data_IF_871051811271
#
_entry.id   IF_871051811271
#
_cell.length_a   1.000
_cell.length_b   1.000
_cell.length_c   1.000
_cell.angle_alpha   90.00
_cell.angle_beta   90.00
_cell.angle_gamma   90.00
#
_symmetry.space_group_name_H-M   'P 1'
#
loop_
_entity.id
_entity.type
_entity.pdbx_description
1 polymer ?
#
# COMPACT_ATOMS: atom_id res chain seq x y z
N UNK A 1 -55.62 15.54 5.45
CA UNK A 1 -54.96 17.29 5.91
C UNK A 1 -55.68 18.40 6.68
N UNK A 2 -56.26 17.85 7.87
CA UNK A 2 -56.38 18.52 9.31
C UNK A 2 -55.65 18.26 9.83
N UNK A 3 -54.66 16.47 10.09
CA UNK A 3 -53.79 16.30 11.16
C UNK A 3 -52.44 17.09 10.66
N UNK A 4 -52.17 17.13 9.61
CA UNK A 4 -50.67 17.65 8.88
C UNK A 4 -50.91 19.37 9.22
N UNK A 5 -51.44 20.31 9.12
CA UNK A 5 -52.14 21.58 9.75
C UNK A 5 -52.12 21.62 11.01
N UNK A 6 -52.46 20.91 12.20
CA UNK A 6 -52.04 20.83 13.35
C UNK A 6 -50.94 20.84 13.78
N UNK A 7 -50.17 19.56 13.38
CA UNK A 7 -48.98 19.49 13.72
C UNK A 7 -48.18 20.68 13.24
N UNK A 8 -48.24 21.75 12.61
CA UNK A 8 -47.76 22.43 12.11
C UNK A 8 -48.06 23.87 12.93
N UNK A 9 -49.35 23.40 13.66
CA UNK A 9 -49.48 24.77 14.46
C UNK A 9 -49.04 24.54 16.22
N UNK A 10 -48.35 23.34 16.65
CA UNK A 10 -47.96 22.63 17.40
C UNK A 10 -46.70 23.14 18.10
N UNK A 11 -45.58 22.94 16.79
CA UNK A 11 -44.62 22.33 17.06
C UNK A 11 -43.57 23.69 16.32
N UNK A 12 -42.67 23.89 17.63
CA UNK A 12 -41.94 25.31 17.95
C UNK A 12 -40.75 25.44 16.68
N UNK A 13 -39.86 26.31 16.31
CA UNK A 13 -38.71 26.49 15.34
C UNK A 13 -37.83 25.44 16.10
N UNK A 14 -38.15 25.23 17.73
CA UNK A 14 -37.02 24.49 18.58
C UNK A 14 -36.91 23.19 18.35
N UNK A 15 -38.67 22.43 18.28
CA UNK A 15 -38.86 21.02 18.30
C UNK A 15 -38.30 20.72 16.95
N UNK A 16 -38.30 20.83 15.86
CA UNK A 16 -38.32 21.26 14.56
C UNK A 16 -36.81 21.04 14.14
N UNK A 17 -35.77 22.20 14.94
CA UNK A 17 -34.35 22.38 15.52
C UNK A 17 -33.40 20.59 16.29
N UNK A 18 -34.27 20.38 17.09
CA UNK A 18 -34.03 19.20 17.84
C UNK A 18 -34.10 17.89 17.38
N UNK A 19 -35.58 17.76 16.40
CA UNK A 19 -35.41 16.44 15.36
C UNK A 19 -34.33 16.37 14.65
N UNK A 20 -34.20 18.00 13.91
CA UNK A 20 -32.85 17.63 12.92
C UNK A 20 -31.55 17.03 13.49
N UNK A 21 -31.35 17.58 14.94
CA UNK A 21 -29.78 17.71 15.43
C UNK A 21 -29.80 16.22 15.93
N UNK A 22 -30.80 15.65 16.56
CA UNK A 22 -31.38 14.29 16.75
C UNK A 22 -31.21 13.06 16.11
N UNK A 23 -31.78 13.14 14.44
CA UNK A 23 -31.27 12.87 13.50
C UNK A 23 -29.98 12.89 12.83
N UNK A 24 -29.24 14.50 12.85
CA UNK A 24 -27.60 14.03 12.52
C UNK A 24 -27.13 13.26 13.49
N UNK A 25 -26.88 13.20 14.63
CA UNK A 25 -26.44 12.82 15.51
C UNK A 25 -26.55 11.41 15.80
N UNK A 26 -27.46 10.65 15.43
CA UNK A 26 -27.93 9.44 15.02
C UNK A 26 -27.57 8.93 13.62
N UNK A 27 -27.98 9.54 12.82
CA UNK A 27 -26.50 9.09 11.45
C UNK A 27 -25.10 9.34 11.50
N UNK A 28 -24.73 10.09 12.44
CA UNK A 28 -23.07 10.50 12.71
C UNK A 28 -22.36 9.06 13.64
N UNK A 29 -23.31 9.06 14.23
CA UNK A 29 -23.38 7.78 15.42
C UNK A 29 -23.28 5.99 14.81
N UNK A 30 -24.66 6.54 14.13
CA UNK A 30 -24.80 4.72 12.44
C UNK A 30 -23.66 4.93 12.04
N UNK A 31 -22.49 5.73 11.05
CA UNK A 31 -21.55 5.97 10.66
C UNK A 31 -20.21 5.61 11.26
N UNK A 32 -20.45 5.66 12.40
CA UNK A 32 -19.18 5.84 13.43
C UNK A 32 -18.97 4.23 13.48
N UNK A 33 -19.95 3.99 14.23
CA UNK A 33 -20.39 2.31 14.56
C UNK A 33 -20.21 1.47 13.52
N UNK A 34 -20.69 1.78 12.30
CA UNK A 34 -20.45 0.93 11.35
C UNK A 34 -18.79 1.04 11.17
N UNK A 35 -18.22 2.01 10.92
CA UNK A 35 -16.68 2.30 10.55
C UNK A 35 -15.83 1.54 11.30
N UNK A 36 -16.20 1.65 13.33
CA UNK A 36 -15.64 0.86 13.79
C UNK A 36 -16.17 -1.45 13.92
N UNK A 37 -17.34 -1.25 13.76
CA UNK A 37 -17.43 -2.68 12.59
C UNK A 37 -16.33 -2.98 11.49
N UNK A 38 -16.16 -2.15 10.58
CA UNK A 38 -15.35 -2.23 9.19
C UNK A 38 -14.10 -2.38 9.90
N UNK A 39 -13.45 -1.83 10.95
CA UNK A 39 -11.98 -1.49 11.53
C UNK A 39 -11.69 -3.09 11.80
N UNK A 40 -12.69 -3.40 13.26
CA UNK A 40 -13.19 -4.81 14.01
C UNK A 40 -12.69 -5.92 13.02
N UNK A 41 -13.74 -6.27 12.26
CA UNK A 41 -13.92 -6.97 10.88
C UNK A 41 -12.45 -7.15 10.13
N UNK A 42 -11.88 -6.24 9.71
CA UNK A 42 -10.53 -5.96 8.99
C UNK A 42 -9.11 -6.34 9.86
N UNK A 43 -9.65 -6.11 11.09
CA UNK A 43 -7.83 -6.00 11.64
C UNK A 43 -7.89 -7.31 12.70
N UNK A 44 -8.83 -7.19 13.21
CA UNK A 44 -9.16 -8.17 14.28
C UNK A 44 -10.01 -10.03 13.92
N UNK A 45 -11.44 -9.97 13.01
CA UNK A 45 -11.77 -11.06 12.26
C UNK A 45 -10.39 -11.75 11.47
N UNK A 46 -9.96 -10.94 10.84
CA UNK A 46 -8.85 -11.22 9.79
C UNK A 46 -7.71 -11.96 10.21
N UNK A 47 -7.49 -12.00 11.73
CA UNK A 47 -6.28 -12.44 11.84
C UNK A 47 -6.52 -14.28 12.50
N UNK A 48 -8.37 -14.26 13.01
CA UNK A 48 -8.55 -15.13 13.08
C UNK A 48 -9.59 -16.26 12.18
N UNK A 49 -9.89 -15.48 11.29
CA UNK A 49 -10.81 -15.91 9.61
C UNK A 49 -9.55 -15.82 8.63
N UNK A 50 -8.56 -16.23 8.45
CA UNK A 50 -7.61 -16.49 6.99
C UNK A 50 -8.60 -16.82 5.86
N UNK A 51 -8.17 -16.20 4.75
CA UNK A 51 -8.50 -16.62 3.71
C UNK A 51 -7.95 -17.63 2.88
N UNK A 52 -7.98 -19.00 2.63
CA UNK A 52 -6.92 -19.93 1.91
C UNK A 52 -6.84 -19.60 0.74
N UNK A 53 -5.42 -18.57 0.15
CA UNK A 53 -5.25 -17.96 -0.86
C UNK A 53 -4.49 -19.18 -2.28
N UNK A 54 -4.43 -20.34 -1.94
CA UNK A 54 -4.51 -21.27 -2.79
C UNK A 54 -5.82 -21.73 -3.87
N UNK A 55 -6.80 -20.43 -3.38
CA UNK A 55 -8.24 -20.86 -3.72
C UNK A 55 -7.96 -19.55 -5.26
N UNK A 56 -6.94 -19.13 -5.39
CA UNK A 56 -7.17 -18.05 -6.33
C UNK A 56 -6.33 -18.50 -7.75
N UNK A 57 -5.14 -19.79 -7.21
CA UNK A 57 -4.07 -20.19 -7.78
C UNK A 57 -3.24 -20.89 -7.31
N UNK A 58 -2.08 -21.99 -7.98
CA UNK A 58 -0.76 -22.02 -7.46
C UNK A 58 0.14 -21.10 -7.53
N UNK A 59 0.45 -19.73 -8.61
CA UNK A 59 1.49 -19.38 -8.49
C UNK A 59 1.17 -17.61 -7.94
N UNK A 60 1.95 -16.97 -6.99
CA UNK A 60 1.89 -15.27 -7.17
C UNK A 60 3.25 -14.92 -7.88
N UNK A 61 2.58 -13.93 -8.23
CA UNK A 61 4.00 -12.86 -8.89
C UNK A 61 4.08 -12.04 -8.23
N UNK A 62 4.97 -11.76 -7.67
CA UNK A 62 5.55 -10.57 -6.77
C UNK A 62 6.29 -9.19 -7.70
N UNK A 63 5.91 -8.17 -7.68
CA UNK A 63 7.37 -7.09 -8.33
C UNK A 63 8.00 -6.68 -7.16
N UNK A 64 9.37 -6.06 -7.49
CA UNK A 64 9.93 -5.44 -6.03
C UNK A 64 10.66 -6.50 -5.32
N UNK A 65 10.22 -7.87 -5.65
CA UNK A 65 10.74 -8.84 -4.64
C UNK A 65 12.11 -8.98 -3.71
N UNK A 66 12.53 -7.91 -4.18
CA UNK A 66 14.24 -8.76 -3.46
C UNK A 66 15.03 -7.81 -2.08
N UNK A 67 13.41 -6.67 -1.79
CA UNK A 67 14.37 -6.51 -0.24
C UNK A 67 12.40 -5.36 -0.08
N UNK A 68 12.70 -5.36 1.68
CA UNK A 68 11.53 -4.36 2.06
C UNK A 68 10.27 -5.38 2.10
N UNK A 69 8.67 -4.49 1.64
CA UNK A 69 7.80 -5.01 1.68
C UNK A 69 7.41 -6.28 0.44
N UNK A 70 7.79 -6.01 -1.20
CA UNK A 70 8.23 -6.77 -1.48
C UNK A 70 8.57 -8.52 -1.03
N UNK A 71 9.80 -8.31 -0.80
CA UNK A 71 10.45 -9.43 -0.05
C UNK A 71 9.64 -10.48 0.75
N UNK A 72 9.10 -9.17 1.62
CA UNK A 72 7.66 -10.17 2.84
C UNK A 72 6.36 -10.39 2.14
N UNK A 73 6.07 -9.74 1.31
CA UNK A 73 5.19 -10.47 0.56
C UNK A 73 5.49 -11.56 0.34
N UNK A 74 6.68 -11.55 -0.55
CA UNK A 74 7.11 -12.96 -1.27
C UNK A 74 7.36 -14.39 -0.25
N UNK A 75 7.55 -14.15 0.77
CA UNK A 75 8.56 -14.89 1.80
C UNK A 75 6.63 -15.40 2.57
N UNK A 76 5.38 -14.38 2.58
CA UNK A 76 4.58 -14.77 3.50
C UNK A 76 2.94 -15.09 2.57
N UNK A 77 3.48 -15.09 1.06
CA UNK A 77 2.72 -15.89 0.19
C UNK A 77 3.64 -17.18 0.62
N UNK A 78 4.73 -17.28 -0.04
CA UNK A 78 5.21 -18.60 0.18
C UNK A 78 5.02 -19.61 1.27
N UNK A 79 5.09 -18.86 2.73
CA UNK A 79 4.80 -19.70 3.70
C UNK A 79 2.95 -20.04 3.81
N UNK A 80 2.57 -19.54 3.06
CA UNK A 80 1.19 -19.43 2.72
C UNK A 80 0.39 -21.04 1.62
N UNK A 81 1.35 -20.97 0.62
CA UNK A 81 1.60 -22.39 0.13
C UNK A 81 1.50 -22.08 -0.96
N UNK A 82 1.73 -21.05 -1.68
CA UNK A 82 2.09 -20.57 -3.24
C UNK A 82 3.36 -20.55 -3.72
N UNK A 83 3.40 -21.43 -4.69
CA UNK A 83 4.82 -20.96 -5.43
C UNK A 83 4.88 -19.40 -5.95
N UNK A 84 6.17 -19.11 -5.78
CA UNK A 84 6.19 -17.48 -6.14
C UNK A 84 7.27 -17.01 -7.47
N UNK A 85 6.64 -16.16 -8.24
CA UNK A 85 7.32 -15.07 -8.89
C UNK A 85 7.86 -14.28 -8.81
N UNK A 86 9.13 -14.23 -8.29
CA UNK A 86 9.78 -12.86 -8.10
C UNK A 86 10.90 -12.32 -9.26
N UNK A 87 10.17 -10.94 -9.25
CA UNK A 87 10.51 -9.66 -10.24
C UNK A 87 11.26 -8.90 -9.57
N UNK A 88 12.65 -8.30 -9.95
CA UNK A 88 13.64 -7.53 -9.37
C UNK A 88 14.59 -7.21 -10.65
N UNK A 89 15.00 -6.29 -9.85
CA UNK A 89 16.64 -5.98 -10.75
C UNK A 89 17.89 -6.07 -10.88
N UNK A 90 17.84 -7.15 -9.56
CA UNK A 90 19.56 -7.44 -9.30
C UNK A 90 19.22 -9.12 -8.63
N UNK A 91 19.83 -10.05 -9.88
CA UNK A 91 19.59 -11.20 -10.19
C UNK A 91 20.33 -11.83 -8.94
N UNK A 92 21.33 -11.89 -8.18
CA UNK A 92 21.96 -12.23 -7.03
C UNK A 92 21.16 -11.92 -6.15
N UNK A 93 20.43 -10.62 -5.59
CA UNK A 93 19.28 -10.60 -4.55
C UNK A 93 18.13 -11.23 -4.62
N UNK A 94 17.76 -11.81 -6.22
CA UNK A 94 16.58 -12.67 -6.76
C UNK A 94 16.87 -14.52 -6.36
N UNK A 95 18.18 -14.47 -6.58
CA UNK A 95 18.64 -15.62 -6.21
C UNK A 95 18.45 -16.12 -4.79
N UNK A 96 18.80 -14.83 -4.30
CA UNK A 96 19.21 -15.48 -2.56
C UNK A 96 17.76 -15.10 -2.04
N UNK A 97 17.24 -14.58 -2.34
CA UNK A 97 15.11 -14.13 -1.41
C UNK A 97 15.07 -15.75 -2.93
N UNK A 98 14.80 -16.34 -3.57
CA UNK A 98 14.40 -17.92 -3.91
C UNK A 98 15.24 -19.14 -3.38
N UNK A 99 16.06 -19.02 -2.65
CA UNK A 99 16.88 -19.60 -1.73
C UNK A 99 16.11 -19.92 -0.46
N UNK A 100 15.61 -18.03 -0.06
CA UNK A 100 15.40 -18.58 1.34
C UNK A 100 14.04 -19.04 1.49
N UNK A 101 12.85 -18.78 0.28
CA UNK A 101 11.85 -19.27 0.12
C UNK A 101 11.96 -20.73 -0.12
N UNK A 102 12.58 -21.19 -1.13
CA UNK A 102 12.90 -22.90 -0.90
C UNK A 102 13.29 -22.93 0.02
N UNK A 103 14.17 -23.04 0.53
CA UNK A 103 14.83 -23.64 2.12
C UNK A 103 13.27 -23.71 3.38
N UNK A 104 13.04 -22.66 3.31
CA UNK A 104 12.38 -21.77 4.43
C UNK A 104 10.66 -22.68 4.38
N UNK A 105 10.17 -22.74 2.91
CA UNK A 105 9.00 -23.43 3.00
C UNK A 105 8.57 -24.36 1.56
N UNK A 106 9.63 -25.05 1.28
CA UNK A 106 9.81 -25.77 0.19
C UNK A 106 8.89 -25.40 -0.91
N UNK A 107 8.70 -24.20 -1.65
CA UNK A 107 7.90 -23.65 -2.23
C UNK A 107 8.90 -23.40 -3.70
N UNK A 108 8.23 -23.46 -5.20
CA UNK A 108 8.87 -23.21 -6.28
C UNK A 108 9.27 -22.07 -6.41
N UNK A 109 10.19 -21.49 -6.83
CA UNK A 109 10.26 -19.81 -7.40
C UNK A 109 11.02 -19.53 -8.65
N UNK A 110 10.22 -18.74 -9.37
CA UNK A 110 10.77 -18.74 -10.90
C UNK A 110 11.36 -16.86 -10.54
N UNK A 111 12.47 -16.56 -11.13
CA UNK A 111 13.01 -15.13 -11.42
C UNK A 111 12.93 -14.35 -12.54
N UNK A 112 12.58 -13.72 -12.34
CA UNK A 112 12.58 -12.34 -13.93
C UNK A 112 13.06 -11.10 -13.35
N UNK A 113 14.73 -11.55 -14.07
CA UNK A 113 15.63 -9.91 -13.76
C UNK A 113 14.68 -8.92 -15.19
N UNK A 114 14.18 -7.99 -14.27
CA UNK A 114 13.69 -6.22 -15.00
C UNK A 114 13.79 -5.19 -14.18
N UNK A 115 14.14 -3.69 -14.91
CA UNK A 115 13.96 -2.82 -14.62
C UNK A 115 12.38 -2.07 -14.86
N UNK A 116 12.21 -1.60 -13.89
CA UNK A 116 10.76 -1.13 -14.42
C UNK A 116 11.28 0.19 -14.68
N UNK A 117 11.71 0.34 -14.85
CA UNK A 117 12.43 2.28 -15.12
C UNK A 117 12.42 2.21 -16.66
N UNK A 118 13.01 1.24 -17.26
CA UNK A 118 13.42 0.61 -18.86
C UNK A 118 11.69 1.01 -19.63
N UNK A 119 10.80 1.25 -19.30
CA UNK A 119 9.17 1.37 -19.75
C UNK A 119 8.50 0.35 -20.26
N UNK A 120 7.60 0.42 -21.58
CA UNK A 120 7.35 -0.78 -22.20
C UNK A 120 7.97 -1.27 -22.96
N UNK A 121 9.37 -1.83 -22.98
CA UNK A 121 10.29 -2.59 -23.46
C UNK A 121 10.15 -4.07 -22.72
N UNK A 122 10.24 -4.15 -21.47
CA UNK A 122 9.95 -5.13 -20.69
C UNK A 122 9.09 -6.25 -21.10
N UNK A 123 8.06 -5.79 -20.79
CA UNK A 123 6.56 -6.54 -20.41
C UNK A 123 6.57 -7.46 -21.22
N UNK A 124 7.12 -7.56 -23.18
CA UNK A 124 6.80 -8.71 -23.85
C UNK A 124 7.69 -9.90 -23.57
N UNK A 125 9.03 -9.65 -22.67
CA UNK A 125 10.17 -10.58 -22.02
C UNK A 125 9.18 -10.83 -20.83
N UNK A 126 8.77 -10.43 -19.84
CA UNK A 126 7.77 -11.07 -19.07
C UNK A 126 6.76 -11.43 -18.71
N UNK A 127 6.04 -11.18 -19.92
CA UNK A 127 4.77 -12.24 -20.61
C UNK A 127 5.14 -13.60 -21.14
N UNK A 128 6.33 -13.97 -21.71
CA UNK A 128 6.86 -15.26 -22.04
C UNK A 128 7.16 -16.01 -20.82
N UNK A 129 8.05 -15.07 -19.78
CA UNK A 129 8.36 -16.20 -18.86
C UNK A 129 7.12 -16.62 -17.62
N UNK A 130 5.88 -15.44 -18.08
CA UNK A 130 4.93 -16.30 -17.46
C UNK A 130 3.65 -17.13 -17.91
N UNK A 131 4.15 -17.69 -19.23
CA UNK A 131 3.68 -17.82 -19.69
C UNK A 131 3.77 -19.24 -19.35
N UNK A 132 2.24 -20.51 -19.37
CA UNK A 132 2.00 -21.82 -18.48
C UNK A 132 1.96 -21.63 -16.98
N UNK A 133 2.38 -20.84 -16.17
CA UNK A 133 2.57 -20.61 -14.80
C UNK A 133 0.80 -20.31 -14.99
N UNK A 134 0.09 -21.02 -13.32
CA UNK A 134 -1.15 -20.42 -13.10
C UNK A 134 -1.30 -19.58 -12.33
N UNK A 135 -0.51 -18.49 -12.35
CA UNK A 135 -0.71 -17.32 -11.55
C UNK A 135 -2.36 -16.81 -11.22
N UNK A 136 -2.15 -17.30 -9.73
CA UNK A 136 -3.52 -16.66 -9.33
C UNK A 136 -3.49 -15.01 -8.61
N UNK A 137 -2.45 -14.87 -8.11
CA UNK A 137 -2.01 -13.92 -7.07
C UNK A 137 -0.96 -12.69 -7.95
N UNK A 138 -1.61 -11.51 -7.57
CA UNK A 138 -0.36 -10.64 -8.35
C UNK A 138 -0.22 -9.24 -7.17
N UNK A 139 0.92 -9.47 -6.85
CA UNK A 139 1.35 -8.23 -5.80
C UNK A 139 2.26 -7.31 -6.76
N UNK A 140 1.57 -5.66 -7.28
CA UNK A 140 2.23 -4.70 -7.52
C UNK A 140 2.63 -3.89 -6.58
N UNK A 141 3.98 -4.39 -6.06
CA UNK A 141 4.42 -3.76 -5.37
C UNK A 141 5.61 -2.69 -5.79
N UNK A 142 6.31 -2.76 -7.08
CA UNK A 142 7.52 -2.22 -7.14
C UNK A 142 7.07 -0.34 -7.25
N UNK A 143 8.29 -0.18 -6.89
CA UNK A 143 7.91 1.63 -6.53
C UNK A 143 9.17 2.52 -6.07
N UNK A 144 9.52 3.42 -6.41
CA UNK A 144 10.70 4.57 -6.14
C UNK A 144 9.75 5.47 -5.74
N UNK A 145 10.92 6.48 -5.19
CA UNK A 145 10.56 8.00 -4.68
C UNK A 145 12.04 8.97 -5.46
N UNK A 146 11.13 9.81 -6.39
CA UNK A 146 12.19 10.95 -6.48
C UNK A 146 13.47 11.37 -5.99
N UNK A 147 13.23 11.45 -4.78
CA UNK A 147 13.99 11.90 -4.04
C UNK A 147 14.42 11.38 -2.83
N UNK A 148 15.47 11.09 -1.84
CA UNK A 148 15.46 11.01 -0.73
C UNK A 148 15.01 11.91 0.61
N UNK A 149 14.81 13.06 -0.26
CA UNK A 149 14.15 13.95 1.35
C UNK A 149 13.28 14.61 0.40
N UNK A 150 12.48 15.80 1.30
CA UNK A 150 11.51 16.67 0.85
C UNK A 150 12.70 17.46 0.02
N UNK A 151 12.32 18.02 -1.30
CA UNK A 151 12.60 18.63 -2.33
C UNK A 151 11.56 19.43 -2.84
N UNK A 152 11.43 20.91 -3.15
CA UNK A 152 11.08 21.75 -4.13
C UNK A 152 10.87 20.25 -5.55
N UNK A 153 9.79 20.80 -6.55
CA UNK A 153 9.66 19.91 -7.22
C UNK A 153 11.27 20.50 -8.05
N UNK A 154 11.44 21.61 -8.55
CA UNK A 154 12.72 21.85 -9.67
C UNK A 154 14.06 21.38 -8.99
N UNK A 155 13.73 21.10 -7.56
CA UNK A 155 15.11 20.65 -6.76
C UNK A 155 15.07 19.27 -7.34
N UNK A 156 14.56 18.95 -7.94
CA UNK A 156 14.83 17.36 -8.63
C UNK A 156 15.74 17.13 -9.29
N UNK A 157 17.33 16.45 -9.17
CA UNK A 157 18.10 16.28 -10.08
C UNK A 157 17.77 15.29 -10.71
N UNK A 158 18.49 15.55 -12.34
CA UNK A 158 18.22 15.01 -13.28
C UNK A 158 16.55 14.57 -13.50
N UNK A 159 15.68 15.92 -13.35
CA UNK A 159 14.64 15.86 -13.49
C UNK A 159 13.81 14.88 -14.31
N UNK A 160 14.37 15.34 -15.55
CA UNK A 160 13.83 14.83 -16.95
C UNK A 160 13.86 13.05 -16.82
N UNK A 161 14.65 12.22 -16.89
CA UNK A 161 15.00 11.06 -16.58
C UNK A 161 14.66 10.72 -15.66
N UNK A 162 14.25 11.28 -14.51
CA UNK A 162 13.83 10.87 -13.07
C UNK A 162 12.03 10.50 -13.28
N UNK A 163 11.60 12.06 -13.77
CA UNK A 163 10.42 12.07 -14.08
C UNK A 163 9.44 10.74 -15.43
N UNK A 164 10.46 10.16 -16.15
CA UNK A 164 10.50 9.60 -16.67
C UNK A 164 10.55 7.92 -15.98
N UNK A 165 11.32 7.54 -15.34
CA UNK A 165 11.43 6.62 -14.56
C UNK A 165 10.59 6.36 -13.77
N UNK A 166 10.30 7.28 -12.69
CA UNK A 166 9.08 7.02 -12.02
C UNK A 166 7.85 6.54 -11.95
N UNK A 167 7.29 7.40 -13.58
CA UNK A 167 6.62 7.06 -14.43
C UNK A 167 6.16 5.49 -14.74
N UNK A 168 7.39 5.46 -15.34
CA UNK A 168 7.51 3.59 -15.60
C UNK A 168 6.99 2.70 -14.35
N UNK A 169 8.03 3.27 -13.69
CA UNK A 169 8.46 2.12 -12.22
C UNK A 169 6.65 2.07 -11.85
N UNK A 170 6.52 3.37 -10.74
CA UNK A 170 5.04 3.50 -10.07
C UNK A 170 3.65 3.60 -10.52
N UNK A 171 3.30 3.85 -12.29
CA UNK A 171 2.05 4.38 -13.06
C UNK A 171 2.56 3.16 -13.39
N UNK A 172 3.25 2.91 -14.86
CA UNK A 172 2.96 1.80 -15.84
C UNK A 172 2.86 1.04 -15.49
N UNK A 173 3.71 0.45 -14.84
CA UNK A 173 3.72 -1.13 -14.08
C UNK A 173 2.65 -1.53 -13.65
N UNK A 174 2.12 -0.95 -12.92
CA UNK A 174 0.76 -1.39 -12.10
C UNK A 174 -0.21 -2.24 -13.23
N UNK A 175 -0.84 -1.32 -14.39
CA UNK A 175 -1.34 -1.83 -15.59
C UNK A 175 -1.35 -2.79 -16.43
N UNK A 176 0.29 -2.59 -16.66
CA UNK A 176 0.96 -3.61 -17.73
C UNK A 176 1.03 -5.07 -17.11
N UNK A 177 1.30 -4.58 -15.83
CA UNK A 177 1.47 -6.05 -15.16
C UNK A 177 0.52 -6.54 -14.66
N UNK A 178 -0.82 -6.07 -14.44
CA UNK A 178 -2.48 -6.68 -14.54
C UNK A 178 -2.52 -6.66 -15.75
N UNK A 179 -2.44 -5.99 -16.61
CA UNK A 179 -2.81 -6.55 -17.86
C UNK A 179 -2.48 -8.58 -18.51
N UNK A 180 -1.27 -8.60 -18.16
CA UNK A 180 0.07 -10.13 -18.34
C UNK A 180 -1.09 -10.80 -17.31
N UNK A 181 -1.69 -10.70 -16.08
CA UNK A 181 -2.45 -12.14 -15.58
C UNK A 181 -3.86 -11.75 -15.59
N UNK A 182 -4.31 -10.74 -15.64
CA UNK A 182 -5.57 -10.78 -15.62
C UNK A 182 -6.58 -11.35 -16.89
N UNK A 183 -5.80 -11.30 -18.00
CA UNK A 183 -6.99 -12.30 -18.51
C UNK A 183 -7.47 -14.00 -18.23
N UNK A 184 -5.93 -14.72 -17.74
CA UNK A 184 -5.86 -15.86 -17.18
C UNK A 184 -6.73 -16.05 -15.68
N UNK A 185 -7.26 -15.07 -14.79
CA UNK A 185 -7.68 -15.16 -13.88
C UNK A 185 -8.93 -15.04 -14.20
N UNK A 186 -9.41 -14.03 -14.86
CA UNK A 186 -10.63 -14.05 -15.76
C UNK A 186 -11.34 -15.39 -16.37
N UNK A 187 -10.46 -15.61 -17.04
CA UNK A 187 -11.21 -17.22 -17.66
C UNK A 187 -11.80 -18.28 -16.49
N UNK A 188 -10.59 -18.44 -15.84
CA UNK A 188 -10.86 -18.89 -14.35
C UNK A 188 -11.80 -18.53 -13.45
N UNK A 189 -12.54 -17.62 -13.61
CA UNK A 189 -13.52 -16.81 -12.61
C UNK A 189 -12.98 -16.79 -11.17
N UNK A 190 -11.64 -16.74 -10.94
CA UNK A 190 -11.15 -16.19 -10.03
C UNK A 190 -9.96 -15.78 -9.82
N UNK A 191 -9.03 -14.68 -8.92
CA UNK A 191 -7.79 -14.32 -8.83
C UNK A 191 -8.06 -12.74 -7.78
N UNK A 192 -6.58 -12.50 -7.42
CA UNK A 192 -6.50 -11.45 -6.79
C UNK A 192 -5.21 -10.71 -7.18
N UNK A 193 -5.53 -9.44 -7.22
CA UNK A 193 -4.82 -8.29 -7.67
C UNK A 193 -4.46 -7.67 -6.41
N UNK A 194 -3.21 -7.36 -5.39
CA UNK A 194 -2.88 -6.62 -4.18
C UNK A 194 -1.99 -5.35 -4.82
N UNK A 195 -2.06 -4.10 -4.96
CA UNK A 195 -1.86 -2.96 -4.97
C UNK A 195 -1.19 -2.02 -3.98
N UNK A 196 0.03 -2.31 -4.22
CA UNK A 196 0.98 -1.10 -2.85
C UNK A 196 1.27 0.25 -3.40
N UNK A 197 -0.01 0.58 -3.24
CA UNK A 197 -0.35 2.75 -2.83
C UNK A 197 0.67 3.24 -1.46
N UNK A 198 0.39 4.50 -0.86
CA UNK A 198 0.76 4.74 -0.10
C UNK A 198 -0.47 5.47 0.58
N UNK A 199 -0.17 5.60 2.22
CA UNK A 199 -0.49 6.82 2.84
C UNK A 199 -0.47 8.24 2.25
N UNK A 200 0.84 8.30 1.88
CA UNK A 200 0.75 9.79 1.13
C UNK A 200 0.39 10.07 -0.53
N UNK A 201 -0.62 9.16 -0.54
CA UNK A 201 -1.35 8.78 -1.92
C UNK A 201 -2.59 8.85 -1.61
N UNK A 202 -3.03 9.24 -0.11
CA UNK A 202 -4.18 9.29 0.24
C UNK A 202 -4.62 10.57 0.18
N UNK A 203 -3.77 12.06 0.27
CA UNK A 203 -3.49 12.76 0.54
C UNK A 203 -2.43 13.93 -0.12
N UNK A 204 -3.36 14.60 -0.62
CA UNK A 204 -2.15 15.59 -0.72
C UNK A 204 -0.87 15.81 -0.17
N UNK A 205 0.57 15.43 -0.81
CA UNK A 205 1.65 15.71 -0.15
C UNK A 205 2.74 16.43 -0.58
N UNK A 206 3.13 18.02 -0.45
CA UNK A 206 3.98 18.84 -0.68
C UNK A 206 5.09 18.35 -0.74
N UNK A 207 6.17 18.57 -1.73
CA UNK A 207 7.50 18.27 -1.09
C UNK A 207 7.98 16.90 -1.58
N UNK A 208 6.78 16.02 -1.96
CA UNK A 208 6.96 14.69 -2.97
C UNK A 208 5.61 14.20 -3.79
N UNK A 209 5.29 16.02 -4.43
CA UNK A 209 4.73 16.11 -5.73
C UNK A 209 4.30 14.55 -6.46
N UNK A 210 5.36 14.33 -7.48
CA UNK A 210 5.39 13.23 -8.21
C UNK A 210 5.12 12.16 -7.94
N UNK A 211 5.44 12.12 -6.25
CA UNK A 211 5.20 10.05 -6.18
C UNK A 211 3.50 10.59 -5.08
N UNK A 212 3.55 11.27 -4.71
CA UNK A 212 1.92 11.41 -3.87
C UNK A 212 0.88 10.72 -5.12
N UNK A 213 1.68 11.65 -6.26
CA UNK A 213 0.63 12.21 -7.78
C UNK A 213 1.16 10.14 -8.30
N UNK A 214 1.87 9.73 -8.06
CA UNK A 214 1.44 8.43 -8.39
C UNK A 214 0.95 7.31 -7.71
N UNK A 215 1.10 8.04 -6.22
CA UNK A 215 0.59 6.70 -5.22
C UNK A 215 -1.19 6.71 -5.54
N UNK A 216 -1.80 8.25 -5.59
CA UNK A 216 -3.19 8.32 -6.01
C UNK A 216 -3.69 7.33 -7.32
N UNK A 217 -2.71 7.30 -8.14
CA UNK A 217 -2.71 6.63 -9.56
C UNK A 217 -3.44 5.62 -9.13
N UNK A 218 -2.30 4.47 -8.33
CA UNK A 218 -2.37 3.42 -7.86
C UNK A 218 -3.99 2.94 -7.53
N UNK A 219 -4.13 4.27 -6.50
CA UNK A 219 -5.74 3.79 -5.39
C UNK A 219 -6.57 3.89 -6.37
N UNK A 220 -6.99 4.84 -7.05
CA UNK A 220 -7.84 5.19 -8.06
C UNK A 220 -7.99 3.39 -9.08
N UNK A 221 -7.11 3.66 -9.73
CA UNK A 221 -6.68 2.38 -10.75
C UNK A 221 -7.43 0.43 -10.02
N UNK A 222 -7.02 0.55 -8.70
CA UNK A 222 -7.65 -0.49 -8.16
C UNK A 222 -9.28 -0.35 -7.51
N UNK A 223 -9.43 0.63 -6.95
CA UNK A 223 -10.66 0.85 -7.29
C UNK A 223 -11.86 0.67 -7.96
N UNK A 224 -11.01 1.05 -9.25
CA UNK A 224 -11.94 0.77 -10.82
C UNK A 224 -11.83 -0.23 -11.35
N UNK A 225 -10.69 -0.74 -11.31
CA UNK A 225 -10.86 -2.35 -11.49
C UNK A 225 -11.25 -3.15 -10.84
N UNK A 226 -11.33 -2.91 -9.33
CA UNK A 226 -12.04 -3.94 -8.63
C UNK A 226 -13.35 -4.06 -8.86
N UNK A 227 -14.13 -2.88 -9.20
CA UNK A 227 -15.83 -2.34 -9.14
C UNK A 227 -15.61 -3.24 -11.02
N UNK A 228 -15.22 -3.42 -12.01
CA UNK A 228 -15.23 -3.55 -12.94
C UNK A 228 -15.33 -5.63 -13.29
N UNK A 229 -14.28 -6.13 -12.01
CA UNK A 229 -14.05 -7.71 -12.54
C UNK A 229 -14.63 -8.00 -11.33
N UNK A 230 -15.35 -7.43 -10.28
CA UNK A 230 -15.41 -8.42 -8.87
C UNK A 230 -16.45 -9.00 -9.53
N UNK A 231 -17.74 -9.02 -10.55
CA UNK A 231 -18.48 -9.98 -10.79
C UNK A 231 -18.25 -11.01 -10.90
N UNK A 232 -17.16 -10.90 -12.38
CA UNK A 232 -15.76 -12.32 -12.36
C UNK A 232 -15.04 -12.87 -11.69
N UNK A 233 -15.37 -12.70 -10.28
CA UNK A 233 -14.88 -13.25 -9.11
C UNK A 233 -13.07 -12.45 -8.99
N UNK A 234 -12.89 -11.29 -9.56
CA UNK A 234 -11.31 -11.13 -9.70
C UNK A 234 -11.52 -9.82 -8.64
N UNK A 235 -10.58 -10.49 -7.34
CA UNK A 235 -10.47 -9.20 -6.19
C UNK A 235 -9.32 -8.75 -5.86
N UNK A 236 -9.44 -7.10 -6.24
CA UNK A 236 -8.36 -6.28 -6.23
C UNK A 236 -8.17 -5.52 -5.12
N UNK A 237 -7.26 -5.24 -4.14
CA UNK A 237 -7.26 -5.08 -2.87
C UNK A 237 -6.29 -3.83 -3.25
N UNK A 238 -6.54 -2.80 -2.84
CA UNK A 238 -5.20 -1.65 -2.25
C UNK A 238 -4.49 -1.27 -1.35
N UNK A 239 -3.57 -1.33 -1.04
CA UNK A 239 -3.14 -1.19 0.27
C UNK A 239 -2.47 -0.06 0.36
N UNK A 240 -2.61 0.64 1.17
CA UNK A 240 -1.85 2.08 1.30
C UNK A 240 -1.07 2.18 2.70
N UNK A 241 -0.04 1.79 2.78
CA UNK A 241 1.30 1.55 3.94
C UNK A 241 1.74 2.72 4.64
N UNK A 242 1.72 3.57 5.65
CA UNK A 242 2.45 4.27 6.38
C UNK A 242 3.96 3.72 6.10
N UNK A 243 4.94 3.98 7.64
CA UNK A 243 5.92 3.92 7.99
C UNK A 243 6.70 2.40 7.79
N UNK A 244 7.10 1.69 7.08
CA UNK A 244 7.81 0.41 7.08
C UNK A 244 9.33 0.61 7.18
N UNK A 245 9.96 -0.05 7.70
CA UNK A 245 11.36 -0.07 7.80
C UNK A 245 11.69 -0.65 6.78
N UNK A 246 12.52 -0.42 5.57
CA UNK A 246 12.85 -1.01 4.23
C UNK A 246 13.96 0.22 4.02
N UNK A 247 14.92 -0.62 2.88
CA UNK A 247 15.69 0.30 2.11
C UNK A 247 15.06 1.43 1.58
N UNK A 248 14.02 1.81 1.23
CA UNK A 248 13.23 3.18 1.20
C UNK A 248 12.94 3.86 2.08
N UNK A 249 13.11 3.49 3.01
CA UNK A 249 13.00 4.15 4.13
C UNK A 249 14.41 4.47 5.36
N UNK A 250 15.12 4.13 4.44
CA UNK A 250 16.46 3.76 4.94
C UNK A 250 16.50 3.03 6.18
N UNK A 251 15.74 1.88 6.53
CA UNK A 251 15.85 0.97 7.28
C UNK A 251 15.65 1.53 8.56
N UNK A 252 14.79 2.18 8.93
CA UNK A 252 14.00 2.74 10.06
C UNK A 252 14.42 2.13 11.27
N UNK A 253 14.57 2.53 12.56
CA UNK A 253 14.24 1.38 13.68
C UNK A 253 12.48 1.16 13.83
N UNK A 254 12.50 -0.06 14.30
CA UNK A 254 11.18 -0.40 14.08
C UNK A 254 10.74 0.34 15.84
N UNK A 255 9.29 0.71 15.79
CA UNK A 255 8.71 0.90 16.60
C UNK A 255 7.22 1.60 16.76
N UNK A 256 6.53 1.73 17.34
CA UNK A 256 5.07 1.87 17.65
C UNK A 256 4.46 2.88 15.90
N UNK A 257 5.30 3.55 15.29
CA UNK A 257 4.99 4.02 14.10
C UNK A 257 5.46 3.24 13.07
N UNK A 258 6.67 3.13 13.40
CA UNK A 258 7.35 2.39 11.86
C UNK A 258 7.38 0.50 12.06
N UNK A 259 6.57 -0.02 11.02
CA UNK A 259 6.59 -1.75 11.64
C UNK A 259 7.74 -2.27 11.01
N UNK A 260 8.05 -3.53 11.07
CA UNK A 260 9.40 -4.23 10.00
C UNK A 260 8.07 -4.41 8.79
N UNK A 261 8.87 -4.54 7.89
CA UNK A 261 8.13 -5.56 6.66
C UNK A 261 7.65 -6.73 6.45
N UNK A 262 8.44 -7.37 7.30
CA UNK A 262 7.93 -9.07 7.47
C UNK A 262 6.51 -8.92 8.37
N UNK A 263 6.46 -8.07 9.47
CA UNK A 263 5.07 -8.54 10.34
C UNK A 263 4.21 -7.10 9.73
N UNK A 264 4.40 -6.47 8.77
CA UNK A 264 3.62 -5.53 8.26
C UNK A 264 3.19 -6.46 6.98
N UNK A 265 3.82 -7.16 6.11
CA UNK A 265 3.08 -8.17 5.11
C UNK A 265 2.28 -9.09 5.52
N UNK A 266 2.87 -10.27 7.01
CA UNK A 266 1.57 -10.76 7.82
C UNK A 266 0.36 -10.28 7.92
N UNK A 267 0.45 -9.17 8.51
CA UNK A 267 -0.75 -8.07 8.79
C UNK A 267 -2.02 -7.65 7.67
N UNK A 268 -0.97 -7.22 6.47
CA UNK A 268 -1.59 -7.03 5.30
C UNK A 268 -2.13 -7.97 4.73
N UNK A 269 -1.60 -9.30 4.44
CA UNK A 269 -1.95 -10.58 3.73
C UNK A 269 -3.35 -10.90 4.17
N UNK A 270 -3.68 -10.92 5.68
CA UNK A 270 -4.84 -11.23 6.67
C UNK A 270 -5.96 -10.27 6.41
N UNK A 271 -5.77 -9.19 6.03
CA UNK A 271 -6.63 -8.31 4.90
C UNK A 271 -7.38 -9.09 4.18
N UNK A 272 -6.75 -9.81 3.35
CA UNK A 272 -7.54 -10.39 1.82
C UNK A 272 -8.84 -10.26 1.96
N UNK A 273 -9.82 -10.76 1.10
CA UNK A 273 -10.85 -11.08 1.31
C UNK A 273 -12.19 -9.75 2.56
N UNK A 274 -11.24 -9.09 3.38
CA UNK A 274 -12.00 -8.67 4.64
C UNK A 274 -12.45 -7.11 4.06
N UNK A 275 -11.07 -6.56 3.37
CA UNK A 275 -11.54 -5.19 2.51
C UNK A 275 -10.68 -4.94 1.21
N UNK A 276 -11.37 -4.40 0.10
CA UNK A 276 -10.64 -4.00 -0.80
C UNK A 276 -9.85 -3.10 -1.20
N UNK A 277 -9.63 -2.14 0.77
CA UNK A 277 -9.03 -0.86 0.69
C UNK A 277 -8.67 -1.37 1.95
N UNK A 278 -7.11 -0.99 2.05
CA UNK A 278 -6.65 -0.93 3.78
C UNK A 278 -4.93 -0.55 3.69
N UNK A 279 -4.66 -0.08 5.45
CA UNK A 279 -3.36 0.69 5.42
C UNK A 279 -2.57 -0.69 5.66
N UNK A 280 -3.14 -2.21 5.78
CA UNK A 280 -2.60 -3.07 5.54
C UNK A 280 -2.46 -3.97 7.35
N UNK A 281 -1.93 -2.34 7.91
CA UNK A 281 -1.97 -2.76 9.31
C UNK A 281 -3.07 -1.99 10.52
N UNK A 282 -3.32 -2.11 11.59
CA UNK A 282 -4.29 -1.45 12.59
C UNK A 282 -2.98 -0.48 12.92
N UNK A 283 -2.28 -0.33 13.06
CA UNK A 283 -0.86 0.72 13.74
C UNK A 283 -1.37 1.62 12.75
N UNK A 284 -1.15 1.52 11.27
CA UNK A 284 -1.17 2.29 9.97
C UNK A 284 -2.62 2.84 10.29
N UNK A 285 -3.54 2.01 10.26
CA UNK A 285 -4.82 2.66 10.31
C UNK A 285 -5.36 3.61 11.20
N UNK A 286 -4.93 3.50 12.36
CA UNK A 286 -4.96 4.66 13.59
C UNK A 286 -4.27 5.88 13.39
N UNK A 287 -2.53 5.72 12.67
CA UNK A 287 -2.23 6.34 12.48
C UNK A 287 -2.50 7.52 11.15
N UNK A 288 -3.42 7.04 9.99
CA UNK A 288 -4.12 7.47 8.63
C UNK A 288 -5.16 8.19 9.68
N UNK A 289 -5.79 7.87 10.73
CA UNK A 289 -7.02 8.53 10.75
C UNK A 289 -6.38 10.06 11.53
N UNK A 290 -5.77 9.29 12.86
CA UNK A 290 -4.70 10.47 13.67
C UNK A 290 -4.25 11.36 12.77
N UNK A 291 -3.55 11.56 11.71
CA UNK A 291 -3.51 12.08 10.36
C UNK A 291 -4.34 13.07 10.12
N UNK A 292 -5.17 12.70 9.53
CA UNK A 292 -6.27 13.08 9.03
C UNK A 292 -7.08 14.39 10.04
N UNK A 293 -7.29 13.34 11.25
CA UNK A 293 -7.91 14.77 12.09
C UNK A 293 -6.98 15.96 13.22
N UNK A 294 -5.52 15.24 13.29
CA UNK A 294 -5.08 16.55 13.62
C UNK A 294 -3.82 17.42 12.20
N UNK A 295 -4.05 17.05 11.23
CA UNK A 295 -3.35 17.69 10.06
C UNK A 295 -4.18 17.84 8.83
N UNK A 296 -5.38 18.88 9.03
CA UNK A 296 -6.19 18.45 7.90
C UNK A 296 -5.41 19.01 6.64
N UNK A 297 -6.28 19.07 5.58
CA UNK A 297 -5.02 19.25 3.90
C UNK A 297 -5.37 21.27 3.61
N UNK A 298 -5.78 22.05 4.33
CA UNK A 298 -5.59 23.19 4.90
C UNK A 298 -3.78 23.37 5.08
N UNK A 299 -4.14 22.87 6.59
CA UNK A 299 -2.56 22.80 7.30
C UNK A 299 -1.31 21.90 6.69
N UNK A 300 -1.95 20.94 5.91
CA UNK A 300 -1.24 19.84 4.97
C UNK A 300 -0.66 20.80 4.12
N UNK A 301 -0.85 22.08 3.48
CA UNK A 301 -0.79 22.41 2.29
C UNK A 301 -0.45 24.32 2.61
N UNK A 302 -0.13 24.23 3.61
CA UNK A 302 0.20 25.68 4.73
C UNK A 302 1.42 25.84 3.82
N UNK A 303 1.93 27.36 3.81
CA UNK A 303 3.56 27.65 3.69
C UNK A 303 4.20 27.26 4.91
N UNK A 304 3.39 27.38 6.04
CA UNK A 304 3.86 26.85 7.14
C UNK A 304 4.73 25.51 7.45
N UNK A 305 3.92 24.93 7.12
CA UNK A 305 4.16 23.28 7.44
C UNK A 305 4.96 22.99 6.48
N UNK A 306 5.41 23.43 4.81
CA UNK A 306 6.10 23.28 3.86
C UNK A 306 7.86 23.50 4.35
N UNK A 307 7.70 25.16 4.68
CA UNK A 307 8.54 25.20 5.50
C UNK A 307 9.39 24.66 6.44
N UNK A 308 8.39 24.07 7.48
CA UNK A 308 8.76 22.72 8.44
C UNK A 308 9.47 21.46 7.87
N UNK A 309 8.54 20.65 7.10
CA UNK A 309 8.70 19.60 5.97
C UNK A 309 10.25 20.15 5.84
N UNK A 310 10.43 21.03 4.79
CA UNK A 310 11.64 21.15 4.41
C UNK A 310 12.59 21.30 5.30
N UNK A 311 12.53 21.56 6.33
CA UNK A 311 13.81 21.74 7.04
C UNK A 311 14.06 20.44 7.83
N UNK A 312 13.51 19.45 7.92
CA UNK A 312 13.41 18.57 7.94
C UNK A 312 14.99 17.93 7.62
N UNK A 313 15.76 16.96 8.86
CA UNK A 313 17.14 16.19 8.39
C UNK A 313 17.12 15.14 7.39
N UNK A 314 17.47 15.31 6.36
CA UNK A 314 17.45 14.19 5.31
C UNK A 314 17.91 13.06 5.88
N UNK A 315 17.27 11.52 5.61
CA UNK A 315 17.68 10.68 6.44
C UNK A 315 18.71 9.89 6.69
N UNK A 316 19.91 10.45 5.64
CA UNK A 316 21.08 10.10 5.89
C UNK A 316 22.08 11.14 6.43
N UNK A 317 21.37 11.76 7.32
CA UNK A 317 21.87 12.46 8.20
C UNK A 317 21.59 12.17 9.87
N UNK A 318 20.17 11.94 9.99
CA UNK A 318 20.03 10.86 10.93
C UNK A 318 20.90 9.50 11.29
N UNK A 319 20.69 9.00 10.00
CA UNK A 319 21.90 7.35 10.19
C UNK A 319 23.62 7.73 10.31
N UNK A 320 23.94 9.22 9.63
CA UNK A 320 25.23 9.72 10.20
C UNK A 320 25.89 9.56 11.59
N UNK A 321 24.44 9.91 12.17
CA UNK A 321 24.38 10.47 13.57
C UNK A 321 24.42 8.92 14.55
N UNK A 322 23.54 8.46 13.93
CA UNK A 322 23.15 7.09 14.93
C UNK A 322 24.48 5.93 14.61
N UNK A 323 24.73 6.09 13.42
CA UNK A 323 26.46 5.25 13.14
C UNK A 323 27.62 6.05 14.24
N UNK A 324 27.74 7.02 14.06
CA UNK A 324 28.58 8.19 15.12
C UNK A 324 28.06 7.93 16.53
N UNK A 325 26.75 7.31 16.72
CA UNK A 325 26.38 7.50 18.54
C UNK A 325 27.02 5.99 19.03
N UNK A 326 26.64 4.94 17.67
CA UNK A 326 26.99 3.89 18.14
C UNK A 326 28.43 3.46 18.25
N UNK A 327 29.32 4.11 17.13
CA UNK A 327 30.57 3.85 17.44
C UNK A 327 31.03 4.68 18.65
N UNK A 328 30.35 5.47 19.37
CA UNK A 328 31.17 6.18 20.48
C UNK A 328 30.79 5.70 21.44
N UNK A 329 29.68 4.66 21.13
CA UNK A 329 28.98 3.83 22.33
C UNK A 329 29.82 2.62 22.69
N UNK A 330 30.67 2.17 21.61
CA UNK A 330 31.03 1.04 21.58
C UNK A 330 32.71 1.15 22.25
N UNK A 331 32.92 2.66 21.40
CA UNK A 331 34.04 3.06 22.21
C UNK A 331 34.18 3.32 23.78
N UNK A 332 33.32 3.36 24.40
CA UNK A 332 32.93 3.16 25.83
C UNK A 332 32.72 2.39 26.99
N UNK A 333 32.73 1.44 25.93
CA UNK A 333 32.35 -0.02 26.65
C UNK A 333 34.47 -0.79 26.16
N UNK A 334 35.10 -0.41 26.01
CA UNK A 334 36.56 -0.60 25.90
C UNK A 334 37.22 0.09 26.78
#
# INVERSE_FOLDING_TARGET
MLLIQELCRKTSLTDTLAVFGGLTVALCLLRFTWKCWCGFRQFVLSEQWQVDLRKYGQWAVVTGATSGIGKAYANELARRGLDVVLIGRSDDKLRMVAKEIQNEYGRKTHTIQVDFTEGGSIYSSVAKELQGLQIGILVNNVGMICSDHFAYFLETPEAEQKISQIINCNILSVPQMTRLVLPGMVDRGTGLIINISSDMGVRPQPLLTLYSATKIFVTYFSKCLHAEYKSMGITVQCVAPLMVSTNMTHNMQVNCLVKSASGFAYEAVNTVGHSSYTSGCLSHALQSVALSLLLPDWLRMSTFLIRVLRNLPNTKTYQRKASQEKKWLTAKKQ
#
